data_IF_851985003043
#
_entry.id   IF_851985003043
#
_cell.length_a   1.000
_cell.length_b   1.000
_cell.length_c   1.000
_cell.angle_alpha   90.00
_cell.angle_beta   90.00
_cell.angle_gamma   90.00
#
_symmetry.space_group_name_H-M   'P 1'
#
loop_
_entity.id
_entity.type
_entity.pdbx_description
1 polymer ?
#
# COMPACT_ATOMS: atom_id res chain seq x y z
N UNK A 1 -28.57 -12.80 1.82
CA UNK A 1 -28.58 -13.52 0.53
C UNK A 1 -27.18 -13.38 0.17
N UNK A 2 -26.11 -12.62 0.60
CA UNK A 2 -24.38 -13.12 0.00
C UNK A 2 -24.36 -13.68 0.96
N UNK A 3 -23.88 -14.21 2.16
CA UNK A 3 -23.60 -15.37 2.66
C UNK A 3 -23.96 -16.64 1.96
N UNK A 4 -25.19 -16.61 1.84
CA UNK A 4 -25.98 -18.12 1.07
C UNK A 4 -24.84 -18.16 -0.27
N UNK A 5 -24.39 -17.92 -1.05
CA UNK A 5 -23.92 -17.35 -2.05
C UNK A 5 -22.50 -17.53 -1.97
N UNK A 6 -21.95 -17.25 -1.03
CA UNK A 6 -20.54 -17.82 -0.44
C UNK A 6 -20.63 -18.98 -0.30
N UNK A 7 -21.49 -19.74 0.51
CA UNK A 7 -21.17 -21.03 1.33
C UNK A 7 -21.52 -21.82 0.06
N UNK A 8 -21.96 -21.42 -1.62
CA UNK A 8 -22.47 -22.45 -2.18
C UNK A 8 -21.02 -22.67 -3.46
N UNK A 9 -20.33 -21.17 -3.11
CA UNK A 9 -18.86 -20.96 -4.06
C UNK A 9 -17.79 -21.69 -3.33
N UNK A 10 -18.47 -22.42 -1.54
CA UNK A 10 -17.16 -23.01 -1.15
C UNK A 10 -17.51 -25.00 -1.11
N UNK A 11 -18.26 -24.96 -2.23
CA UNK A 11 -18.45 -26.10 -2.54
C UNK A 11 -18.13 -27.28 -3.55
N UNK A 12 -17.47 -26.03 -4.71
CA UNK A 12 -17.32 -26.78 -5.84
C UNK A 12 -15.90 -26.51 -6.20
N UNK A 13 -15.14 -28.30 -6.32
CA UNK A 13 -14.19 -28.40 -6.25
C UNK A 13 -13.15 -27.48 -7.78
N UNK A 14 -11.94 -26.97 -7.51
CA UNK A 14 -11.59 -26.04 -8.37
C UNK A 14 -10.71 -26.79 -9.55
N UNK A 15 -10.92 -26.82 -10.74
CA UNK A 15 -10.31 -27.86 -11.82
C UNK A 15 -8.52 -27.08 -11.73
N UNK A 16 -8.28 -27.97 -10.90
CA UNK A 16 -6.22 -27.48 -11.44
C UNK A 16 -5.97 -27.03 -12.45
N UNK A 17 -5.70 -25.58 -12.67
CA UNK A 17 -4.88 -25.05 -13.79
C UNK A 17 -3.51 -25.06 -14.09
N UNK A 18 -2.79 -25.89 -14.97
CA UNK A 18 -1.44 -26.31 -15.32
C UNK A 18 -0.40 -25.08 -15.44
N UNK A 19 0.32 -24.91 -14.55
CA UNK A 19 1.23 -24.24 -14.65
C UNK A 19 2.26 -24.64 -15.89
N UNK A 20 2.12 -23.54 -17.14
CA UNK A 20 3.14 -23.65 -18.07
C UNK A 20 4.47 -22.37 -17.91
N UNK A 21 5.38 -23.09 -17.43
CA UNK A 21 6.87 -22.52 -17.33
C UNK A 21 7.32 -21.43 -18.75
N UNK A 22 7.17 -20.31 -18.00
CA UNK A 22 7.80 -19.31 -19.54
C UNK A 22 8.92 -18.84 -19.08
N UNK A 23 9.85 -18.96 -20.22
CA UNK A 23 11.13 -19.16 -19.97
C UNK A 23 11.23 -17.23 -20.21
N UNK A 24 12.37 -16.73 -19.66
CA UNK A 24 12.80 -15.76 -19.83
C UNK A 24 13.20 -15.14 -20.91
N UNK A 25 12.97 -13.66 -21.18
CA UNK A 25 13.78 -13.06 -22.21
C UNK A 25 14.44 -11.99 -21.57
N UNK A 26 15.69 -11.96 -22.34
CA UNK A 26 17.19 -11.14 -21.86
C UNK A 26 16.34 -9.59 -22.12
N UNK A 27 16.73 -9.50 -20.78
CA UNK A 27 16.58 -7.54 -20.32
C UNK A 27 17.89 -7.28 -19.58
N UNK A 28 18.59 -6.58 -19.38
CA UNK A 28 19.62 -5.74 -18.52
C UNK A 28 19.66 -6.40 -16.83
N UNK A 29 20.32 -7.69 -16.84
CA UNK A 29 20.26 -8.07 -14.89
C UNK A 29 21.34 -6.97 -14.40
N UNK A 30 21.31 -5.90 -13.68
CA UNK A 30 21.84 -5.65 -12.92
C UNK A 30 22.29 -6.55 -11.55
N UNK A 31 23.43 -7.46 -11.83
CA UNK A 31 24.25 -8.25 -11.40
C UNK A 31 23.71 -7.94 -9.61
N UNK A 32 22.62 -8.99 -8.77
CA UNK A 32 22.68 -9.01 -7.41
C UNK A 32 23.83 -9.81 -7.27
N UNK A 33 24.47 -9.09 -6.13
CA UNK A 33 25.27 -9.73 -5.26
C UNK A 33 24.44 -9.99 -3.50
N UNK A 34 24.97 -11.36 -3.35
CA UNK A 34 24.45 -11.61 -1.89
C UNK A 34 23.17 -11.27 -1.45
N UNK A 35 21.60 -11.64 -2.10
CA UNK A 35 20.49 -11.49 -1.66
C UNK A 35 19.92 -11.65 -0.25
N UNK A 36 19.90 -10.09 0.37
CA UNK A 36 19.26 -9.71 1.29
C UNK A 36 17.72 -9.95 1.14
N UNK A 37 17.41 -9.57 -0.04
CA UNK A 37 16.47 -8.99 -0.65
C UNK A 37 15.80 -7.56 -1.00
N UNK A 38 16.81 -6.63 -0.56
CA UNK A 38 16.63 -5.21 -0.32
C UNK A 38 17.71 -4.42 -0.70
N UNK A 39 17.35 -3.46 -1.80
CA UNK A 39 18.59 -2.67 -1.56
C UNK A 39 19.26 -1.91 -0.98
N UNK A 40 20.42 -1.77 -0.71
CA UNK A 40 21.35 -1.01 0.21
C UNK A 40 20.92 -0.20 0.46
N UNK A 41 20.63 1.30 -0.50
CA UNK A 41 20.64 2.03 -0.26
C UNK A 41 19.24 2.95 0.07
N UNK A 42 18.11 2.05 -0.02
CA UNK A 42 16.98 2.66 0.23
C UNK A 42 16.29 1.69 1.59
N UNK A 43 17.11 0.66 1.13
CA UNK A 43 16.53 -0.53 2.14
C UNK A 43 14.79 -1.06 1.81
N UNK A 44 14.79 -0.51 0.54
CA UNK A 44 13.38 -1.22 0.28
C UNK A 44 13.78 -2.40 -0.71
N UNK A 45 12.82 -2.73 -1.30
CA UNK A 45 12.83 -3.93 -2.10
C UNK A 45 13.88 -3.88 -3.19
N UNK A 46 14.68 -5.10 -3.41
CA UNK A 46 15.37 -5.32 -4.35
C UNK A 46 15.09 -5.47 -5.80
N UNK A 47 14.02 -6.26 -6.28
CA UNK A 47 13.29 -6.44 -7.55
C UNK A 47 12.18 -5.47 -7.38
N UNK A 48 12.38 -4.96 -8.55
CA UNK A 48 10.51 -4.44 -8.93
C UNK A 48 11.14 -3.29 -10.37
N UNK A 49 10.26 -2.67 -11.10
CA UNK A 49 10.16 -1.72 -12.17
C UNK A 49 9.46 -0.46 -11.39
N UNK A 50 9.57 0.46 -12.23
CA UNK A 50 9.83 2.13 -11.68
C UNK A 50 7.87 2.02 -11.19
N UNK A 51 6.94 1.23 -12.96
CA UNK A 51 5.31 1.15 -12.96
C UNK A 51 4.59 0.42 -12.14
N UNK A 52 5.42 -0.52 -10.98
CA UNK A 52 4.47 -1.36 -10.11
C UNK A 52 5.18 -2.03 -9.47
N UNK A 53 4.39 -3.03 -8.91
CA UNK A 53 5.29 -4.42 -7.68
C UNK A 53 5.47 -3.57 -6.38
N UNK A 54 5.96 -4.17 -5.76
CA UNK A 54 6.49 -3.75 -4.20
C UNK A 54 7.14 -2.79 -4.03
N UNK A 55 7.22 -2.08 -3.42
CA UNK A 55 7.60 -0.98 -2.94
C UNK A 55 9.58 -0.60 -3.43
N UNK A 56 9.95 -0.32 -3.95
CA UNK A 56 11.53 -0.26 -4.65
C UNK A 56 12.09 0.85 -4.93
N UNK A 57 13.63 0.22 -4.76
CA UNK A 57 14.00 1.79 -5.32
C UNK A 57 14.15 2.71 -6.41
N UNK A 58 13.42 1.94 -7.54
CA UNK A 58 13.31 2.33 -9.15
C UNK A 58 11.84 3.66 -8.27
N UNK A 59 10.83 3.45 -8.26
CA UNK A 59 9.79 3.58 -7.36
C UNK A 59 10.16 5.16 -7.10
N UNK A 60 11.10 5.32 -6.51
CA UNK A 60 11.39 6.26 -5.71
C UNK A 60 12.90 7.39 -6.12
N UNK A 61 13.56 7.06 -6.99
CA UNK A 61 14.54 7.42 -7.47
C UNK A 61 14.46 9.04 -7.94
N UNK A 62 13.64 9.87 -7.59
CA UNK A 62 13.04 10.99 -8.48
C UNK A 62 12.79 11.85 -6.90
N UNK A 63 12.79 11.46 -6.07
CA UNK A 63 12.76 11.84 -4.68
C UNK A 63 14.04 12.21 -4.04
N UNK A 64 14.02 12.90 -2.98
CA UNK A 64 15.52 12.92 -2.29
C UNK A 64 15.74 11.42 -1.65
N UNK A 65 17.10 11.78 -1.62
CA UNK A 65 18.08 10.65 -1.32
C UNK A 65 17.29 9.94 0.40
N UNK A 66 17.02 11.28 1.26
CA UNK A 66 17.14 11.03 2.64
C UNK A 66 15.43 10.43 2.94
N UNK A 67 14.61 11.32 1.98
CA UNK A 67 13.04 10.79 1.84
C UNK A 67 12.89 9.10 1.77
N UNK A 68 13.88 8.18 1.61
CA UNK A 68 13.87 6.72 1.69
C UNK A 68 14.79 6.36 2.23
N UNK A 69 15.12 5.74 2.81
CA UNK A 69 16.27 5.64 3.41
C UNK A 69 16.43 4.21 4.90
N UNK A 70 16.99 3.21 4.62
CA UNK A 70 17.07 2.43 5.80
C UNK A 70 15.52 1.60 5.76
N UNK A 71 14.65 1.47 4.80
CA UNK A 71 13.30 0.88 4.27
C UNK A 71 12.36 2.04 5.26
N UNK A 72 12.98 3.18 5.35
CA UNK A 72 12.01 3.88 5.90
C UNK A 72 11.68 5.07 5.48
N UNK A 73 10.27 5.85 5.43
CA UNK A 73 9.87 6.89 4.49
C UNK A 73 9.87 8.35 5.99
N UNK A 74 10.70 9.57 5.33
CA UNK A 74 11.18 10.17 6.64
C UNK A 74 11.20 11.69 5.91
N UNK A 75 9.88 11.79 5.03
CA UNK A 75 10.09 13.84 4.44
C UNK A 75 10.56 14.87 5.16
N UNK A 76 11.25 15.75 4.57
CA UNK A 76 11.07 16.69 5.74
C UNK A 76 10.26 17.89 4.82
N UNK A 77 9.25 18.29 5.67
CA UNK A 77 8.07 19.37 5.89
C UNK A 77 8.57 20.38 6.35
N UNK A 78 7.89 21.43 5.75
CA UNK A 78 8.12 22.74 6.66
C UNK A 78 7.49 22.57 7.91
N UNK A 79 8.05 23.54 8.51
CA UNK A 79 7.90 23.93 10.35
C UNK A 79 6.59 24.01 10.20
N UNK A 80 6.05 25.28 9.51
CA UNK A 80 4.49 25.71 9.24
C UNK A 80 3.27 24.27 9.03
N UNK A 81 3.71 23.41 8.32
CA UNK A 81 2.65 21.99 8.32
C UNK A 81 2.77 21.87 6.62
N UNK A 82 1.92 20.86 6.50
CA UNK A 82 2.08 20.06 4.99
C UNK A 82 1.04 20.99 3.86
N UNK A 83 0.38 22.17 4.61
CA UNK A 83 -0.05 23.28 3.67
C UNK A 83 0.99 24.32 3.51
N UNK A 84 2.21 24.45 3.59
CA UNK A 84 3.15 24.89 3.16
C UNK A 84 4.23 23.96 1.40
N UNK A 85 4.53 24.83 0.38
CA UNK A 85 5.52 24.05 -0.64
C UNK A 85 5.91 22.93 -0.09
N UNK A 86 6.40 22.02 -0.90
CA UNK A 86 7.57 20.84 -0.12
C UNK A 86 8.20 21.06 -1.43
N UNK A 87 9.53 20.53 -1.57
CA UNK A 87 10.95 20.21 -2.40
C UNK A 87 11.18 18.84 -2.16
N UNK A 88 10.98 17.96 -3.11
CA UNK A 88 11.95 16.48 -2.96
C UNK A 88 12.20 16.07 -4.14
N UNK A 89 13.48 15.84 -4.25
CA UNK A 89 14.76 15.79 -5.46
C UNK A 89 14.43 16.99 -6.14
N UNK A 90 14.32 16.82 -7.26
CA UNK A 90 14.23 17.96 -8.29
C UNK A 90 12.90 18.49 -8.68
N UNK A 91 11.84 18.31 -7.93
CA UNK A 91 10.18 18.61 -7.83
C UNK A 91 10.07 19.41 -6.65
N UNK A 92 8.88 20.52 -6.74
CA UNK A 92 8.93 21.17 -5.96
C UNK A 92 6.90 21.01 -6.33
N UNK A 93 6.45 20.56 -4.91
CA UNK A 93 5.01 20.46 -5.13
C UNK A 93 4.55 21.86 -4.37
N UNK A 94 3.33 22.11 -4.74
CA UNK A 94 2.62 23.27 -4.16
C UNK A 94 2.19 22.84 -2.64
N UNK A 95 1.90 21.94 -1.91
CA UNK A 95 1.83 21.88 -0.83
C UNK A 95 2.49 20.35 -0.38
N UNK A 96 2.63 19.75 0.64
CA UNK A 96 3.29 18.62 1.44
C UNK A 96 2.17 17.73 1.65
N UNK A 97 0.91 17.73 0.95
CA UNK A 97 -0.98 17.44 0.64
C UNK A 97 -0.40 16.89 -0.59
N UNK A 98 0.38 17.36 -1.74
CA UNK A 98 0.20 17.58 -3.32
C UNK A 98 1.50 15.93 -2.71
N UNK A 99 2.77 16.17 -2.41
CA UNK A 99 3.49 15.41 -1.63
C UNK A 99 3.22 13.94 -1.55
N UNK A 100 2.29 14.21 -0.32
CA UNK A 100 1.41 12.58 -0.02
C UNK A 100 0.47 11.79 -1.18
N UNK A 101 0.17 12.82 -1.68
CA UNK A 101 -0.82 12.45 -2.90
C UNK A 101 0.14 11.41 -3.65
N UNK A 102 1.51 11.75 -4.38
CA UNK A 102 2.34 10.94 -5.06
C UNK A 102 2.88 9.95 -4.31
N UNK A 103 3.02 9.79 -3.29
CA UNK A 103 3.46 8.51 -1.98
C UNK A 103 2.43 7.53 -2.15
N UNK A 104 1.24 8.49 -1.75
CA UNK A 104 0.54 7.25 -2.06
C UNK A 104 -0.08 6.39 -3.33
N UNK A 105 0.70 6.58 -4.45
CA UNK A 105 0.75 5.96 -5.56
C UNK A 105 1.50 4.78 -6.35
N UNK A 106 2.80 4.87 -4.39
CA UNK A 106 4.07 4.17 -4.49
C UNK A 106 3.67 2.46 -3.65
N UNK A 107 3.64 1.36 -4.62
CA UNK A 107 4.28 0.51 -3.79
C UNK A 107 2.62 -0.91 -3.80
N UNK A 108 1.94 0.10 -4.36
CA UNK A 108 0.26 -0.71 -4.35
C UNK A 108 -0.38 -1.60 -5.70
N UNK A 109 0.91 -1.31 -6.87
CA UNK A 109 0.45 -1.82 -8.26
C UNK A 109 1.11 -2.99 -8.52
N UNK A 110 0.37 -3.86 -8.98
CA UNK A 110 1.19 -4.75 -9.93
C UNK A 110 2.05 -4.81 -11.27
N UNK A 111 2.55 -6.20 -11.29
CA UNK A 111 3.60 -5.85 -12.33
C UNK A 111 3.58 -5.28 -13.92
N UNK A 112 2.10 -4.35 -13.80
CA UNK A 112 1.94 -4.21 -15.25
C UNK A 112 1.49 -2.14 -14.64
N UNK A 113 1.40 -1.96 -13.79
CA UNK A 113 1.35 -0.48 -13.52
C UNK A 113 -0.15 -0.32 -12.93
N UNK A 114 -1.30 -1.38 -13.33
CA UNK A 114 -2.39 -1.68 -12.57
C UNK A 114 -2.67 -1.97 -11.07
N UNK A 115 -3.89 -1.72 -10.90
CA UNK A 115 -4.24 -1.96 -9.44
C UNK A 115 -5.30 -3.39 -9.39
N UNK A 116 -5.22 -3.43 -10.60
CA UNK A 116 -6.18 -5.16 -10.70
C UNK A 116 -4.91 -6.69 -9.97
N UNK A 117 -5.73 -7.60 -10.25
CA UNK A 117 -4.90 -8.65 -9.90
C UNK A 117 -6.00 -10.10 -10.65
N UNK A 118 -5.40 -11.25 -10.53
CA UNK A 118 -6.11 -12.76 -10.87
C UNK A 118 -7.39 -12.94 -10.24
N UNK A 119 -7.76 -12.28 -9.27
CA UNK A 119 -9.05 -12.29 -8.24
C UNK A 119 -10.16 -11.33 -8.53
N UNK A 120 -9.67 -10.03 -9.10
CA UNK A 120 -10.56 -8.63 -9.44
C UNK A 120 -9.40 -8.04 -10.50
N UNK A 121 -9.82 -8.08 -11.85
CA UNK A 121 -8.97 -7.14 -12.85
C UNK A 121 -9.43 -5.78 -12.80
N UNK A 122 -10.50 -5.41 -12.24
CA UNK A 122 -11.05 -4.21 -12.34
C UNK A 122 -11.29 -3.95 -10.79
N UNK A 123 -10.37 -3.51 -10.13
CA UNK A 123 -10.96 -3.05 -8.34
C UNK A 123 -11.66 -1.91 -8.21
N UNK A 124 -11.91 -1.09 -9.07
CA UNK A 124 -12.32 0.81 -9.25
C UNK A 124 -13.49 0.51 -9.79
N UNK A 125 -14.19 -0.51 -10.69
CA UNK A 125 -15.22 -0.51 -11.55
C UNK A 125 -16.61 -0.24 -10.45
N UNK A 126 -17.50 0.08 -11.31
CA UNK A 126 -18.76 0.82 -10.39
C UNK A 126 -19.73 -0.49 -9.98
N UNK A 127 -19.05 -1.71 -9.97
CA UNK A 127 -20.12 -3.07 -9.38
C UNK A 127 -19.01 -3.62 -7.62
N UNK A 128 -17.58 -2.94 -7.89
CA UNK A 128 -17.34 -3.12 -7.08
C UNK A 128 -17.46 -1.78 -5.93
N UNK A 129 -17.79 -0.51 -6.40
CA UNK A 129 -17.94 0.88 -5.90
C UNK A 129 -19.11 -0.01 -5.20
N UNK A 130 -20.14 -0.48 -5.86
CA UNK A 130 -21.59 -0.03 -5.16
C UNK A 130 -22.06 -1.46 -4.21
N UNK A 131 -20.77 -2.60 -4.57
CA UNK A 131 -20.75 -3.48 -3.26
C UNK A 131 -20.20 -2.86 -1.99
N UNK A 132 -19.47 -2.51 -2.04
CA UNK A 132 -18.68 -1.11 -0.97
C UNK A 132 -19.39 0.23 -0.83
N UNK A 133 -20.35 0.18 -1.49
CA UNK A 133 -20.76 1.74 -0.66
C UNK A 133 -22.22 0.68 0.13
N UNK A 134 -22.57 -0.60 0.04
CA UNK A 134 -23.59 -1.25 0.31
C UNK A 134 -23.21 -1.60 1.89
N UNK A 135 -21.53 -2.55 1.94
CA UNK A 135 -21.10 -2.65 3.25
C UNK A 135 -20.67 -1.48 4.14
N UNK A 136 -20.42 -0.77 3.67
CA UNK A 136 -20.60 0.73 4.09
C UNK A 136 -21.55 1.13 5.35
N UNK A 137 -22.97 0.94 4.31
CA UNK A 137 -24.10 0.77 4.89
C UNK A 137 -24.21 -0.14 5.75
N UNK A 138 -24.00 -1.44 5.52
CA UNK A 138 -24.07 -3.01 6.73
C UNK A 138 -23.78 -2.39 7.86
N UNK A 139 -22.20 -2.06 7.57
CA UNK A 139 -21.27 -1.70 9.23
C UNK A 139 -21.15 -0.89 9.80
N UNK A 140 -22.46 0.39 9.53
CA UNK A 140 -23.18 1.47 10.99
C UNK A 140 -24.25 0.26 11.82
N UNK A 141 -24.91 -0.66 11.51
CA UNK A 141 -25.75 -1.46 12.33
C UNK A 141 -24.97 -2.71 12.81
N UNK A 142 -23.73 -3.17 12.17
CA UNK A 142 -22.84 -4.10 12.80
C UNK A 142 -23.28 -4.43 13.95
N UNK A 143 -23.35 -5.15 14.85
CA UNK A 143 -23.39 -5.72 16.82
C UNK A 143 -22.22 -6.34 16.70
N UNK A 144 -21.48 -6.72 16.02
CA UNK A 144 -20.66 -8.13 15.52
C UNK A 144 -19.29 -7.23 15.60
N UNK A 145 -19.00 -6.62 16.12
CA UNK A 145 -17.63 -5.52 16.17
C UNK A 145 -16.77 -5.94 17.71
N UNK A 146 -15.64 -5.83 17.57
CA UNK A 146 -14.59 -6.16 18.90
C UNK A 146 -14.84 -5.08 19.79
N UNK A 147 -14.41 -5.54 21.26
CA UNK A 147 -14.76 -5.14 22.01
C UNK A 147 -16.17 -4.84 22.64
N UNK A 148 -17.03 -5.84 22.20
CA UNK A 148 -18.60 -5.66 22.68
C UNK A 148 -19.14 -4.47 22.08
N UNK A 149 -18.90 -4.27 20.63
CA UNK A 149 -19.15 -3.02 19.67
C UNK A 149 -18.57 -1.96 20.55
N UNK A 150 -17.18 -1.50 20.83
CA UNK A 150 -16.44 -1.02 21.41
C UNK A 150 -17.00 -0.09 22.50
N UNK A 151 -18.14 -0.60 23.26
CA UNK A 151 -18.60 -0.48 24.61
C UNK A 151 -17.80 -1.18 25.88
N UNK A 152 -16.64 -1.90 25.65
CA UNK A 152 -15.79 -2.11 26.82
C UNK A 152 -15.02 -0.55 27.25
N UNK A 153 -14.78 -0.51 28.61
CA UNK A 153 -13.71 1.10 28.79
C UNK A 153 -12.29 0.57 28.05
N UNK A 154 -12.33 2.02 27.61
CA UNK A 154 -11.21 1.97 26.73
C UNK A 154 -10.03 2.77 27.68
N UNK A 155 -8.25 2.42 27.96
CA UNK A 155 -7.93 3.06 28.53
C UNK A 155 -7.37 3.90 28.52
N UNK A 156 -6.62 5.07 28.79
CA UNK A 156 -6.43 6.50 28.62
C UNK A 156 -5.23 7.16 28.82
N UNK A 157 -4.08 7.35 28.42
CA UNK A 157 -2.51 7.57 28.88
C UNK A 157 -3.01 9.28 29.49
N UNK A 158 -2.48 9.44 30.58
CA UNK A 158 -2.49 10.54 31.89
C UNK A 158 -2.03 11.82 30.99
N UNK A 159 -1.65 13.15 31.02
CA UNK A 159 -1.06 14.26 30.91
C UNK A 159 0.57 14.02 31.26
N UNK A 160 0.53 13.82 32.51
CA UNK A 160 2.17 13.33 32.75
C UNK A 160 2.80 12.05 31.87
N UNK A 161 2.18 10.71 31.61
CA UNK A 161 2.56 9.96 30.61
C UNK A 161 2.65 9.90 29.74
N UNK A 162 2.05 11.43 28.91
CA UNK A 162 2.23 11.94 27.64
C UNK A 162 3.28 12.52 27.73
N UNK A 163 3.66 13.59 28.90
CA UNK A 163 4.86 14.41 29.09
C UNK A 163 5.85 13.67 28.93
N UNK A 164 6.17 12.65 29.59
CA UNK A 164 7.14 11.71 30.03
C UNK A 164 7.80 11.31 28.80
N UNK A 165 7.24 11.19 27.80
CA UNK A 165 7.46 10.08 26.39
C UNK A 165 7.75 10.85 25.24
N UNK A 166 7.96 12.55 24.98
CA UNK A 166 7.74 13.15 24.14
C UNK A 166 8.90 13.68 23.74
#
# INVERSE_FOLDING_TARGET
>A
RLRAAWRKAQGKPSAAVPLQSAKPVAGSVVTATKDTGFCEKTGLESGGVAHGGALNAAQVAHLDEDAFKGGLHRPKFDSEGLHKPHTSGGKTYETGFHYLLEAHELGGKNADGGFGGPLCADPFSPEIEQLCQALVREAQDDKTLCFENFTKPCPQLTKKQVELCK
#
